data_IF_674875264743
#
_entry.id   IF_674875264743
#
_cell.length_a   1.000
_cell.length_b   1.000
_cell.length_c   1.000
_cell.angle_alpha   90.00
_cell.angle_beta   90.00
_cell.angle_gamma   90.00
#
_symmetry.space_group_name_H-M   'P 1'
#
loop_
_entity.id
_entity.type
_entity.pdbx_description
1 polymer ?
#
# COMPACT_ATOMS: atom_id res chain seq x y z
N UNK A 1 25.91 52.11 52.21
CA UNK A 1 25.63 50.46 51.68
C UNK A 1 25.13 49.77 52.22
N UNK A 2 23.60 49.36 51.66
CA UNK A 2 22.91 48.73 52.58
C UNK A 2 23.55 47.17 52.70
N UNK A 3 23.67 46.40 54.20
CA UNK A 3 24.60 45.75 54.00
C UNK A 3 23.23 44.60 54.27
N UNK A 4 23.16 43.84 52.83
CA UNK A 4 22.06 42.44 52.87
C UNK A 4 23.32 41.50 53.15
N UNK A 5 22.82 40.82 54.17
CA UNK A 5 23.26 39.85 54.36
C UNK A 5 22.55 38.86 54.22
N UNK A 6 23.49 37.68 53.94
CA UNK A 6 23.03 36.25 53.00
C UNK A 6 21.79 35.62 53.93
N UNK A 7 22.26 35.76 54.77
CA UNK A 7 20.74 35.03 55.43
C UNK A 7 19.11 36.22 55.30
N UNK A 8 19.14 36.93 54.57
CA UNK A 8 18.36 37.75 53.88
C UNK A 8 17.17 37.15 53.51
N UNK A 9 15.92 37.06 54.27
CA UNK A 9 14.81 35.91 53.81
C UNK A 9 14.57 36.36 51.71
N UNK A 10 14.45 37.45 52.21
CA UNK A 10 14.22 38.19 50.81
C UNK A 10 14.56 37.67 49.89
N UNK A 11 15.93 37.47 49.83
CA UNK A 11 17.36 37.12 49.14
C UNK A 11 16.61 35.63 49.12
N UNK A 12 16.39 34.77 49.99
CA UNK A 12 16.35 33.54 49.74
C UNK A 12 14.97 32.94 48.93
N UNK A 13 13.71 34.18 49.04
CA UNK A 13 12.89 33.80 47.98
C UNK A 13 12.68 34.21 46.44
N UNK A 14 13.86 35.05 46.15
CA UNK A 14 13.71 35.59 45.24
C UNK A 14 15.20 34.73 44.73
N UNK A 15 15.94 34.18 45.36
CA UNK A 15 16.31 32.91 44.33
C UNK A 15 16.10 32.11 44.20
N UNK A 16 14.79 30.86 45.07
CA UNK A 16 14.17 30.14 44.34
C UNK A 16 12.99 30.34 44.13
N UNK A 17 12.75 31.62 43.43
CA UNK A 17 11.60 31.77 42.72
C UNK A 17 12.49 32.05 41.46
N UNK A 18 13.72 32.42 41.37
CA UNK A 18 15.02 32.31 39.97
C UNK A 18 14.95 30.90 39.23
N UNK A 19 15.47 29.86 40.37
CA UNK A 19 15.91 28.70 40.37
C UNK A 19 14.71 28.04 39.58
N UNK A 20 13.87 28.21 40.00
CA UNK A 20 12.20 27.63 39.26
C UNK A 20 11.99 27.99 37.91
N UNK A 21 12.13 29.15 37.69
CA UNK A 21 11.72 29.80 36.33
C UNK A 21 12.93 29.48 35.37
N UNK A 22 14.18 29.32 35.75
CA UNK A 22 14.96 28.92 34.73
C UNK A 22 14.58 27.60 34.52
N UNK A 23 14.51 26.73 35.63
CA UNK A 23 13.98 24.77 35.79
C UNK A 23 12.82 25.06 34.30
N UNK A 24 11.33 26.25 34.77
CA UNK A 24 10.27 26.13 33.85
C UNK A 24 10.98 26.32 32.27
N UNK A 25 11.70 27.11 32.63
CA UNK A 25 12.10 28.06 31.09
C UNK A 25 12.77 26.61 29.97
N UNK A 26 13.62 26.11 30.78
CA UNK A 26 14.77 25.02 30.44
C UNK A 26 13.69 23.53 29.73
N UNK A 27 12.52 23.47 31.15
CA UNK A 27 11.58 22.28 30.70
C UNK A 27 10.78 22.83 29.19
N UNK A 28 10.16 23.91 28.97
CA UNK A 28 9.59 24.68 28.41
C UNK A 28 10.34 24.67 27.02
N UNK A 29 11.58 25.42 26.69
CA UNK A 29 12.50 24.65 25.96
C UNK A 29 12.90 23.23 24.97
N UNK A 30 12.77 22.50 26.06
CA UNK A 30 12.80 20.99 25.76
C UNK A 30 11.57 20.46 24.88
N UNK A 31 10.68 20.94 25.99
CA UNK A 31 8.86 20.57 24.62
C UNK A 31 8.91 21.46 23.40
N UNK A 32 9.21 22.20 23.35
CA UNK A 32 9.29 22.79 21.95
C UNK A 32 10.12 22.32 21.05
N UNK A 33 11.43 22.30 21.41
CA UNK A 33 12.00 21.26 20.65
C UNK A 33 11.82 20.14 20.09
N UNK A 34 10.92 19.26 21.14
CA UNK A 34 10.45 18.21 20.79
C UNK A 34 9.53 18.49 19.60
N UNK A 35 8.35 19.40 19.92
CA UNK A 35 6.72 19.72 19.44
C UNK A 35 7.92 19.59 17.82
N UNK A 36 8.64 20.99 17.40
CA UNK A 36 9.45 20.89 16.37
C UNK A 36 9.88 19.95 15.63
N UNK A 37 10.31 18.71 16.29
CA UNK A 37 11.52 17.81 15.89
C UNK A 37 9.71 16.51 15.26
N UNK A 38 8.42 16.26 16.48
CA UNK A 38 7.35 16.25 15.81
C UNK A 38 6.66 16.68 14.40
N UNK A 39 6.87 17.74 14.50
CA UNK A 39 6.06 18.16 13.51
C UNK A 39 6.86 17.96 11.92
N UNK A 40 8.19 18.51 11.95
CA UNK A 40 8.82 17.81 10.87
C UNK A 40 9.16 16.30 10.69
N UNK A 41 8.85 15.45 11.70
CA UNK A 41 8.49 14.01 11.22
C UNK A 41 7.42 13.48 10.27
N UNK A 42 5.71 14.34 10.96
CA UNK A 42 5.02 14.19 10.67
C UNK A 42 5.28 14.73 9.18
N UNK A 43 5.66 15.84 8.42
CA UNK A 43 5.76 16.28 7.62
C UNK A 43 6.05 15.49 6.73
N UNK A 44 7.62 14.91 6.86
CA UNK A 44 8.22 14.19 6.43
C UNK A 44 7.57 12.70 5.79
N UNK A 45 6.46 11.67 6.83
CA UNK A 45 5.91 10.89 6.86
C UNK A 45 4.92 10.94 5.75
N UNK A 46 4.12 12.32 5.95
CA UNK A 46 3.10 12.87 4.93
C UNK A 46 3.62 12.70 3.64
N UNK A 47 4.90 13.06 3.75
CA UNK A 47 5.11 13.51 1.95
C UNK A 47 5.65 12.15 1.57
N UNK A 48 6.30 10.81 2.28
CA UNK A 48 6.23 9.56 2.47
C UNK A 48 5.33 8.84 1.29
N UNK A 49 3.99 8.94 2.71
CA UNK A 49 3.16 8.13 2.29
C UNK A 49 2.30 8.74 1.04
N UNK A 50 2.35 10.07 0.54
CA UNK A 50 2.02 10.57 -0.71
C UNK A 50 2.51 9.81 -2.04
N UNK A 51 4.04 10.10 -1.69
CA UNK A 51 4.86 9.14 -3.05
C UNK A 51 4.69 8.04 -3.15
N UNK A 52 4.20 7.21 -2.09
CA UNK A 52 3.62 5.73 -2.57
C UNK A 52 2.64 5.57 -2.49
N UNK A 53 1.44 6.54 -2.40
CA UNK A 53 0.41 6.67 -2.53
C UNK A 53 0.32 6.62 -4.42
N UNK A 54 1.23 7.71 -4.99
CA UNK A 54 1.03 7.66 -6.07
C UNK A 54 1.84 6.15 -6.91
N UNK A 55 3.33 5.81 -6.14
CA UNK A 55 3.40 4.75 -7.18
C UNK A 55 3.01 3.54 -6.99
N UNK A 56 1.88 3.02 -6.20
CA UNK A 56 0.96 2.25 -5.57
C UNK A 56 -0.12 2.36 -7.14
N UNK A 57 -0.54 3.63 -7.16
CA UNK A 57 -1.51 4.24 -8.36
C UNK A 57 -1.12 4.13 -9.85
N UNK A 58 0.25 3.76 -10.08
CA UNK A 58 1.05 4.41 -11.31
C UNK A 58 0.70 2.54 -11.86
N UNK A 59 1.20 1.74 -10.61
CA UNK A 59 1.56 0.03 -10.29
C UNK A 59 0.09 -0.23 -11.17
N UNK A 60 -1.02 0.42 -10.95
CA UNK A 60 -2.58 -0.24 -10.75
C UNK A 60 -2.44 0.29 -12.22
N UNK A 61 -2.56 1.33 -12.44
CA UNK A 61 -2.47 1.79 -14.06
C UNK A 61 -1.88 0.99 -15.16
N UNK A 62 -0.40 0.34 -14.72
CA UNK A 62 0.40 -0.77 -15.58
C UNK A 62 -0.23 -1.88 -15.54
N UNK A 63 -0.59 -2.44 -14.55
CA UNK A 63 -1.27 -3.49 -14.59
C UNK A 63 -2.75 -3.73 -15.00
N UNK A 64 -3.33 -2.56 -15.28
CA UNK A 64 -4.69 -2.34 -15.83
C UNK A 64 -4.47 -2.46 -17.61
N UNK A 65 -3.50 -1.51 -18.01
CA UNK A 65 -2.97 -1.68 -19.42
C UNK A 65 -2.58 -2.90 -19.83
N UNK A 66 -1.87 -3.77 -19.05
CA UNK A 66 -1.72 -4.78 -19.09
C UNK A 66 -2.56 -6.16 -19.41
N UNK A 67 -3.55 -6.07 -18.89
CA UNK A 67 -4.77 -6.93 -18.49
C UNK A 67 -5.86 -6.43 -19.99
N UNK A 68 -5.45 -5.02 -20.42
CA UNK A 68 -6.56 -4.50 -21.31
C UNK A 68 -5.57 -5.27 -22.79
N UNK A 69 -4.32 -5.11 -22.31
CA UNK A 69 -3.36 -5.77 -23.63
C UNK A 69 -3.81 -7.57 -24.31
N UNK A 70 -3.66 -7.99 -23.06
CA UNK A 70 -4.01 -8.89 -23.23
C UNK A 70 -5.08 -9.68 -23.22
N UNK A 71 -6.60 -9.03 -22.85
CA UNK A 71 -7.82 -9.46 -23.52
C UNK A 71 -7.73 -8.86 -24.81
N UNK A 72 -6.99 -8.15 -25.59
CA UNK A 72 -7.08 -8.04 -26.90
C UNK A 72 -6.49 -8.26 -27.52
N UNK A 73 -5.48 -9.45 -27.35
CA UNK A 73 -4.46 -10.73 -27.88
C UNK A 73 -5.55 -11.73 -27.77
N UNK A 74 -6.47 -12.24 -26.48
CA UNK A 74 -7.33 -13.00 -26.43
C UNK A 74 -8.09 -12.87 -27.58
N UNK A 75 -9.06 -11.81 -27.69
CA UNK A 75 -10.12 -11.52 -28.42
C UNK A 75 -9.39 -11.57 -30.31
N UNK A 76 -8.32 -11.88 -30.32
CA UNK A 76 -8.26 -11.78 -31.63
C UNK A 76 -7.65 -13.23 -32.11
N UNK A 77 -7.35 -13.63 -30.87
CA UNK A 77 -6.66 -15.57 -30.82
C UNK A 77 -7.96 -15.96 -31.00
N UNK A 78 -8.62 -16.27 -29.86
CA UNK A 78 -9.68 -16.96 -29.68
C UNK A 78 -11.12 -17.39 -30.91
N UNK A 79 -11.06 -17.07 -32.28
CA UNK A 79 -11.57 -17.29 -33.17
C UNK A 79 -10.81 -18.30 -33.91
N UNK A 80 -9.54 -17.82 -33.90
CA UNK A 80 -8.44 -18.95 -34.54
C UNK A 80 -8.57 -20.18 -33.73
N UNK A 81 -8.90 -20.29 -32.35
CA UNK A 81 -9.35 -21.56 -31.70
C UNK A 81 -10.36 -22.96 -32.29
N UNK A 82 -9.58 -23.72 -32.35
CA UNK A 82 -9.90 -25.20 -33.15
C UNK A 82 -11.40 -25.61 -32.26
N UNK A 83 -12.56 -26.20 -32.96
CA UNK A 83 -13.75 -26.06 -32.50
C UNK A 83 -13.77 -27.87 -31.63
N UNK A 84 -12.92 -28.23 -31.27
CA UNK A 84 -12.69 -29.80 -30.96
C UNK A 84 -12.08 -29.75 -29.77
N UNK A 85 -12.06 -28.62 -29.01
CA UNK A 85 -11.26 -28.25 -28.05
C UNK A 85 -12.16 -27.36 -26.95
N UNK A 86 -12.73 -28.00 -25.33
CA UNK A 86 -13.07 -27.40 -24.60
C UNK A 86 -12.90 -25.90 -24.60
N UNK A 87 -11.64 -25.00 -25.02
CA UNK A 87 -10.98 -23.96 -24.61
C UNK A 87 -11.92 -22.94 -25.57
N UNK A 88 -12.07 -24.00 -26.86
CA UNK A 88 -13.15 -22.78 -27.90
C UNK A 88 -14.53 -21.80 -27.41
N UNK A 89 -14.78 -22.66 -25.77
CA UNK A 89 -15.87 -21.85 -25.01
C UNK A 89 -15.02 -20.66 -23.85
N UNK A 90 -14.57 -19.76 -24.08
CA UNK A 90 -13.29 -19.23 -23.07
C UNK A 90 -14.82 -18.92 -21.99
N UNK A 91 -16.09 -18.47 -22.05
CA UNK A 91 -17.00 -18.24 -21.23
C UNK A 91 -17.79 -19.41 -20.18
N UNK A 92 -17.18 -20.46 -20.88
CA UNK A 92 -17.37 -21.65 -20.19
C UNK A 92 -15.90 -22.22 -19.20
N UNK A 93 -14.97 -22.01 -19.63
CA UNK A 93 -13.89 -22.11 -19.28
C UNK A 93 -13.75 -20.97 -17.70
N UNK A 94 -13.94 -19.52 -18.02
CA UNK A 94 -14.18 -18.75 -16.99
C UNK A 94 -15.30 -19.10 -15.62
N UNK A 95 -16.47 -19.58 -16.15
CA UNK A 95 -17.51 -20.41 -15.32
C UNK A 95 -17.02 -21.26 -14.09
N UNK A 96 -15.92 -22.25 -15.21
CA UNK A 96 -15.71 -22.97 -14.33
C UNK A 96 -14.21 -22.93 -13.62
N UNK A 97 -13.50 -22.05 -13.77
CA UNK A 97 -12.80 -21.58 -13.01
C UNK A 97 -12.39 -21.11 -11.37
N UNK A 98 -11.41 -21.60 -11.13
CA UNK A 98 -11.62 -21.37 -9.33
C UNK A 98 -10.60 -20.30 -9.32
N UNK A 99 -10.79 -19.28 -8.05
CA UNK A 99 -9.62 -18.72 -7.54
C UNK A 99 -9.04 -19.72 -6.68
N UNK A 100 -7.87 -19.91 -6.31
CA UNK A 100 -7.17 -19.98 -5.32
C UNK A 100 -6.22 -19.13 -4.33
N UNK A 101 -6.88 -18.40 -3.55
CA UNK A 101 -6.01 -17.62 -2.29
C UNK A 101 -4.62 -18.50 -2.09
N UNK A 102 -4.38 -19.73 -1.70
CA UNK A 102 -2.97 -19.97 -1.40
C UNK A 102 -1.87 -19.88 -2.34
N UNK A 103 -2.64 -20.07 -4.17
CA UNK A 103 -1.58 -20.27 -4.70
C UNK A 103 -1.78 -18.82 -5.57
N UNK A 104 -1.95 -17.88 -4.83
CA UNK A 104 -2.58 -16.73 -5.96
C UNK A 104 -2.63 -16.87 -7.25
N UNK A 105 -3.53 -17.64 -7.54
CA UNK A 105 -4.04 -18.04 -9.42
C UNK A 105 -5.32 -18.70 -9.14
N UNK A 106 -5.92 -18.60 -10.38
CA UNK A 106 -6.95 -18.99 -10.72
C UNK A 106 -6.75 -20.50 -11.27
N UNK A 107 -7.31 -21.81 -10.79
CA UNK A 107 -7.29 -23.31 -11.62
C UNK A 107 -8.38 -22.81 -12.48
N UNK A 108 -7.76 -23.61 -13.40
CA UNK A 108 -8.29 -23.24 -14.96
C UNK A 108 -8.75 -25.11 -14.96
N UNK A 109 -10.04 -25.36 -15.77
CA UNK A 109 -10.39 -26.78 -16.14
C UNK A 109 -9.21 -27.22 -17.17
N UNK A 110 -8.97 -28.59 -16.86
CA UNK A 110 -8.21 -29.53 -18.03
C UNK A 110 -8.50 -29.09 -19.20
N UNK A 111 -7.48 -29.40 -20.25
CA UNK A 111 -7.71 -29.42 -21.75
C UNK A 111 -7.91 -30.55 -21.93
N UNK A 112 -9.27 -30.74 -22.91
CA UNK A 112 -10.54 -31.89 -23.25
C UNK A 112 -10.30 -31.25 -24.92
N UNK A 113 -10.08 -32.24 -25.91
CA UNK A 113 -9.71 -32.72 -27.00
C UNK A 113 -10.61 -33.59 -27.50
N UNK A 114 -11.99 -32.76 -28.38
CA UNK A 114 -12.76 -33.97 -28.58
C UNK A 114 -12.49 -34.26 -30.13
N UNK A 115 -12.33 -35.93 -29.94
CA UNK A 115 -12.19 -36.16 -31.49
C UNK A 115 -13.39 -37.09 -31.55
N UNK A 116 -14.13 -36.24 -32.75
CA UNK A 116 -15.17 -36.57 -33.89
C UNK A 116 -14.41 -37.63 -34.88
N UNK A 117 -15.12 -38.81 -34.36
CA UNK A 117 -15.29 -40.04 -35.86
C UNK A 117 -16.44 -39.77 -36.72
N UNK A 118 -15.86 -39.69 -37.97
CA UNK A 118 -17.76 -40.00 -38.90
C UNK A 118 -17.77 -41.39 -38.61
N UNK A 119 -19.22 -41.43 -38.70
CA UNK A 119 -19.72 -42.86 -38.76
C UNK A 119 -19.61 -43.44 -39.71
N UNK A 120 -19.10 -44.89 -40.40
CA UNK A 120 -19.08 -45.46 -41.48
C UNK A 120 -19.66 -46.01 -42.14
N UNK A 121 -19.74 -45.24 -43.25
CA UNK A 121 -20.80 -45.61 -44.29
C UNK A 121 -20.91 -47.04 -44.67
N UNK A 122 -22.24 -47.39 -43.84
CA UNK A 122 -23.09 -49.29 -43.90
C UNK A 122 -22.92 -49.58 -45.48
N UNK A 123 -22.61 -50.56 -46.12
CA UNK A 123 -22.29 -50.55 -47.60
C UNK A 123 -23.96 -50.96 -48.11
#
# INVERSE_FOLDING_TARGET
ALNVHSDDPLLHVYSSTQEKLEAITEQYNKAKLKIQALENDIEDLHGEFELDRLDYLETIRKQDQQVKLLQQILDKIHPMLKKDCNYFNMEKIKRDAMWNEDQGKWILPDLIILRTTLPHAAP
#
